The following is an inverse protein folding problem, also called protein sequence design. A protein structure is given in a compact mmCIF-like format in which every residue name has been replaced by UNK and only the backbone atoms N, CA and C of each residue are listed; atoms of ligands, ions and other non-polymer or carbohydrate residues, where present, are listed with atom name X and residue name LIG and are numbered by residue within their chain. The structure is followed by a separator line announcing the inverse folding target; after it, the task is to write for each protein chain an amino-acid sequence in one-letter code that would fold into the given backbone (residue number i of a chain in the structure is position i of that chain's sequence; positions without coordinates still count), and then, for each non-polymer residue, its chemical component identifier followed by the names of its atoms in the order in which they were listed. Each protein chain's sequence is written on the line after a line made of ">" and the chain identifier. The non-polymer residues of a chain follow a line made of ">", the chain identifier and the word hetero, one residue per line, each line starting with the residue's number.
data_IF_382299163894
#
_entry.id   IF_382299163894
#
_cell.length_a   1.000
_cell.length_b   1.000
_cell.length_c   1.000
_cell.angle_alpha   90.00
_cell.angle_beta   90.00
_cell.angle_gamma   90.00
#
_symmetry.space_group_name_H-M   'P 1'
#
loop_
_entity.id
_entity.type
_entity.pdbx_description
1 polymer ?
#
# COMPACT_ATOMS: atom_id res chain seq x y z
N UNK A 1 30.61 10.58 -24.68
CA UNK A 1 29.95 10.32 -24.13
C UNK A 1 29.39 9.51 -24.07
N UNK A 2 28.96 8.59 -22.80
CA UNK A 2 28.02 7.73 -22.21
C UNK A 2 26.15 8.33 -22.01
N UNK A 3 25.52 8.37 -22.87
CA UNK A 3 24.13 8.85 -22.70
C UNK A 3 23.32 8.02 -21.20
N UNK A 4 23.06 8.74 -20.47
CA UNK A 4 22.22 8.73 -19.54
C UNK A 4 20.65 7.48 -20.25
N UNK A 5 20.71 6.83 -19.77
CA UNK A 5 19.34 6.01 -19.89
C UNK A 5 18.86 6.26 -18.16
N UNK A 6 17.97 7.32 -18.83
CA UNK A 6 16.57 7.16 -17.98
C UNK A 6 16.22 5.79 -17.52
N UNK A 7 15.83 5.34 -16.53
CA UNK A 7 14.90 3.89 -16.67
C UNK A 7 13.46 4.61 -17.04
N UNK A 8 13.16 4.24 -17.96
CA UNK A 8 11.52 4.46 -18.60
C UNK A 8 10.60 3.57 -17.73
N UNK A 9 10.26 4.65 -16.59
CA UNK A 9 9.20 4.25 -15.75
C UNK A 9 8.19 4.00 -16.55
N UNK A 10 7.78 3.36 -17.34
CA UNK A 10 6.81 2.62 -18.25
C UNK A 10 5.70 1.85 -17.11
N UNK A 11 4.82 2.98 -17.46
CA UNK A 11 3.33 2.52 -16.10
C UNK A 11 2.90 1.49 -16.94
N UNK A 12 3.19 0.73 -16.35
CA UNK A 12 2.62 -1.25 -16.66
C UNK A 12 1.43 -0.70 -16.70
N UNK A 13 0.53 -1.54 -17.77
CA UNK A 13 -1.20 -1.91 -17.85
C UNK A 13 -1.51 -2.37 -16.32
N UNK A 14 -2.37 -2.49 -15.86
CA UNK A 14 -2.72 -3.11 -14.70
C UNK A 14 -2.69 -4.26 -14.84
N UNK A 15 -3.06 -5.02 -15.89
CA UNK A 15 -3.33 -6.78 -16.10
C UNK A 15 -1.84 -7.25 -16.61
N UNK A 16 -0.58 -6.35 -16.41
CA UNK A 16 0.82 -6.88 -16.03
C UNK A 16 1.53 -6.90 -15.14
N UNK A 17 0.93 -6.57 -13.69
CA UNK A 17 0.97 -6.39 -12.65
C UNK A 17 1.38 -7.29 -12.28
N UNK A 18 2.75 -8.31 -11.81
CA UNK A 18 2.66 -9.42 -11.44
C UNK A 18 2.23 -9.77 -9.69
N UNK A 19 1.91 -8.50 -8.70
CA UNK A 19 1.74 -8.75 -7.45
C UNK A 19 1.19 -7.54 -7.33
N UNK A 20 0.92 -7.51 -5.83
CA UNK A 20 -0.35 -6.51 -4.94
C UNK A 20 1.26 -5.26 -5.07
N UNK A 21 2.14 -5.09 -5.14
CA UNK A 21 3.32 -3.98 -4.83
C UNK A 21 3.55 -3.15 -6.26
N UNK A 22 3.11 -4.16 -7.38
CA UNK A 22 2.94 -3.78 -8.77
C UNK A 22 1.33 -2.78 -8.81
N UNK A 23 1.13 -3.03 -8.63
CA UNK A 23 -0.27 -2.79 -8.60
C UNK A 23 -0.26 -1.68 -7.59
N UNK A 24 0.20 -1.29 -6.34
CA UNK A 24 -0.02 -0.41 -5.43
C UNK A 24 0.99 1.39 -6.20
N UNK A 25 1.89 0.45 -6.90
CA UNK A 25 2.82 1.58 -7.95
C UNK A 25 1.64 2.05 -9.06
N UNK A 26 1.01 0.96 -9.66
CA UNK A 26 0.41 1.87 -10.61
C UNK A 26 -1.19 2.92 -9.88
N UNK A 27 -1.43 2.48 -8.57
CA UNK A 27 -2.10 3.79 -8.02
C UNK A 27 -1.75 4.61 -7.29
N UNK A 28 0.23 4.76 -7.22
CA UNK A 28 1.20 5.54 -6.46
C UNK A 28 1.38 6.81 -7.45
N UNK A 29 1.13 6.11 -9.05
CA UNK A 29 1.38 7.26 -10.26
C UNK A 29 0.24 8.01 -10.89
N UNK A 30 -1.28 7.45 -10.36
CA UNK A 30 -2.38 7.95 -10.80
C UNK A 30 -3.54 8.06 -9.40
N UNK A 31 -3.31 8.57 -8.85
CA UNK A 31 -3.97 8.46 -7.34
C UNK A 31 -5.81 8.40 -8.06
N UNK A 32 -5.82 9.72 -8.10
CA UNK A 32 -7.24 10.22 -8.66
C UNK A 32 -7.87 9.10 -9.49
N UNK A 33 -7.10 8.04 -10.31
CA UNK A 33 -8.17 7.33 -11.73
C UNK A 33 -8.36 6.20 -10.89
N UNK A 34 -7.92 5.59 -9.14
CA UNK A 34 -8.32 4.26 -8.83
C UNK A 34 -9.09 4.72 -7.52
N UNK A 35 -8.75 6.02 -6.89
CA UNK A 35 -9.11 6.44 -5.12
C UNK A 35 -10.01 7.44 -5.48
N UNK A 36 -11.04 7.67 -5.78
CA UNK A 36 -11.72 9.06 -6.13
C UNK A 36 -12.15 9.22 -4.56
N UNK A 37 -11.57 10.30 -4.39
CA UNK A 37 -11.18 12.04 -3.36
C UNK A 37 -9.94 10.88 -2.49
N UNK A 38 -9.45 10.37 -2.86
CA UNK A 38 -7.96 9.63 -2.73
C UNK A 38 -8.50 9.33 -0.77
N UNK A 39 -9.52 8.52 -0.90
CA UNK A 39 -9.34 7.53 0.41
C UNK A 39 -8.91 6.33 0.46
N UNK A 40 -8.27 6.30 1.52
CA UNK A 40 -7.66 4.89 1.55
C UNK A 40 -8.79 3.92 2.40
N UNK A 41 -10.06 4.07 3.06
CA UNK A 41 -10.70 2.74 2.86
C UNK A 41 -11.20 2.13 1.91
N UNK A 42 -11.36 2.90 0.68
CA UNK A 42 -11.87 2.86 -0.71
C UNK A 42 -10.24 1.86 -1.11
N UNK A 43 -9.02 2.35 -0.47
CA UNK A 43 -7.65 1.30 -1.23
C UNK A 43 -8.14 0.40 0.07
N UNK A 44 -8.48 0.11 0.83
CA UNK A 44 -8.00 -0.79 2.06
C UNK A 44 -9.30 -2.08 1.40
N UNK A 45 -10.45 -1.54 1.00
CA UNK A 45 -11.37 -2.57 0.38
C UNK A 45 -11.26 -3.43 -0.82
N UNK A 46 -10.44 -2.28 -1.86
CA UNK A 46 -9.78 -3.20 -2.83
C UNK A 46 -8.76 -3.68 -2.54
N UNK A 47 -7.52 -3.70 -1.11
CA UNK A 47 -6.57 -4.34 -1.35
C UNK A 47 -7.29 -6.17 -0.18
N UNK A 48 -8.98 -5.97 0.07
CA UNK A 48 -8.91 -6.70 1.01
C UNK A 48 -9.76 -7.82 0.02
N UNK A 49 -10.67 -7.20 -1.43
CA UNK A 49 -11.05 -7.94 -2.53
C UNK A 49 -9.26 -8.94 -3.51
N UNK A 50 -8.14 -7.93 -3.31
CA UNK A 50 -7.76 -8.48 -3.83
C UNK A 50 -6.99 -10.06 -3.05
N UNK A 51 -6.65 -9.85 -1.57
CA UNK A 51 -6.53 -11.06 -0.69
C UNK A 51 -7.53 -12.20 -0.74
N UNK A 52 -9.13 -11.81 -0.84
CA UNK A 52 -9.99 -12.85 -1.01
C UNK A 52 -10.05 -13.75 -2.54
N UNK A 53 -9.31 -13.20 -3.55
CA UNK A 53 -9.32 -13.25 -4.81
C UNK A 53 -7.99 -14.15 -4.94
N UNK A 54 -6.81 -14.26 -4.45
CA UNK A 54 -5.43 -14.80 -4.17
C UNK A 54 -6.36 -15.85 -3.21
N UNK A 55 -6.85 -16.04 -2.22
CA UNK A 55 -7.42 -17.04 -1.46
C UNK A 55 -8.82 -18.43 -2.54
N UNK A 56 -9.31 -17.53 -2.92
CA UNK A 56 -10.07 -18.39 -3.86
C UNK A 56 -9.56 -19.26 -4.93
N UNK A 57 -7.95 -18.42 -5.85
CA UNK A 57 -7.61 -18.87 -6.78
C UNK A 57 -6.64 -19.85 -6.35
N UNK A 58 -6.12 -19.82 -4.65
CA UNK A 58 -5.10 -20.64 -4.26
C UNK A 58 -3.68 -19.84 -4.55
N UNK A 59 -3.52 -19.20 -4.98
CA UNK A 59 -2.19 -18.17 -5.54
C UNK A 59 -1.62 -17.93 -3.92
N UNK A 60 -0.37 -18.03 -3.92
CA UNK A 60 0.59 -18.43 -2.97
C UNK A 60 1.30 -16.91 -2.96
N UNK A 61 0.92 -15.95 -2.77
CA UNK A 61 1.25 -14.39 -2.55
C UNK A 61 1.29 -14.05 -0.98
N UNK A 62 2.73 -13.08 -1.08
CA UNK A 62 2.99 -12.45 0.33
C UNK A 62 1.95 -11.36 0.39
N UNK A 63 0.89 -11.11 1.42
CA UNK A 63 0.39 -9.99 1.74
C UNK A 63 0.45 -9.45 3.02
N UNK A 64 0.54 -7.98 2.81
CA UNK A 64 0.60 -7.92 4.92
C UNK A 64 -0.52 -7.21 4.90
N UNK A 65 -1.52 -6.26 3.97
CA UNK A 65 -2.09 -5.60 4.37
C UNK A 65 -3.34 -5.99 5.12
N UNK A 66 -3.63 -6.94 5.26
CA UNK A 66 -4.88 -7.50 5.82
C UNK A 66 -4.75 -6.84 7.40
N UNK A 67 -6.52 -6.64 8.32
CA UNK A 67 -6.24 -6.53 9.20
C UNK A 67 -5.47 -6.82 10.72
N UNK A 68 -5.04 -7.99 9.98
CA UNK A 68 -4.64 -8.73 11.70
C UNK A 68 -3.12 -8.80 11.05
N UNK A 69 -2.45 -8.70 10.16
CA UNK A 69 -1.28 -8.91 9.55
C UNK A 69 0.11 -7.66 9.59
N UNK A 70 1.10 -8.17 9.92
CA UNK A 70 2.17 -7.71 9.74
C UNK A 70 2.48 -6.03 9.55
N UNK A 71 1.76 -5.59 8.47
CA UNK A 71 1.79 -4.15 8.65
C UNK A 71 0.70 -3.51 9.60
N UNK A 72 -0.48 -3.66 9.82
CA UNK A 72 -1.30 -3.17 10.67
C UNK A 72 -0.48 -2.93 12.25
N UNK A 73 0.45 -4.29 12.12
CA UNK A 73 0.71 -4.69 13.59
C UNK A 73 1.73 -3.67 13.98
N UNK A 74 2.57 -3.52 12.88
CA UNK A 74 4.21 -2.45 13.13
C UNK A 74 3.83 -0.66 13.04
N UNK A 75 2.20 -0.79 12.16
CA UNK A 75 2.19 0.25 12.71
C UNK A 75 1.36 0.64 13.65
N UNK A 76 0.92 0.02 14.73
CA UNK A 76 0.24 -0.10 16.32
C UNK A 76 1.62 0.31 16.79
N UNK A 77 2.90 -0.99 16.53
CA UNK A 77 3.73 -0.83 17.79
C UNK A 77 4.66 0.22 17.34
N UNK A 78 4.79 0.82 15.83
CA UNK A 78 5.87 2.38 16.03
C UNK A 78 5.51 3.53 15.93
N UNK A 79 3.73 3.56 15.58
CA UNK A 79 3.27 4.90 15.62
C UNK A 79 2.22 5.13 15.96
N UNK A 80 1.92 3.89 17.19
CA UNK A 80 0.42 3.92 17.84
C UNK A 80 -0.71 3.78 17.28
N UNK A 81 -0.79 3.75 16.09
CA UNK A 81 -1.66 3.46 15.14
C UNK A 81 -2.66 2.30 15.68
N UNK A 82 -3.76 2.40 16.71
CA UNK A 82 -4.91 1.59 17.15
C UNK A 82 -5.96 2.27 17.06
N UNK A 83 -6.77 1.75 15.28
CA UNK A 83 -8.20 1.91 15.71
C UNK A 83 -8.97 0.93 15.40
N UNK A 84 -10.12 0.76 15.84
CA UNK A 84 -11.07 -0.27 15.64
C UNK A 84 -11.36 -0.78 13.97
N UNK A 85 -11.53 0.28 13.45
CA UNK A 85 -11.82 0.81 11.97
C UNK A 85 -10.33 0.27 10.99
N UNK A 86 -9.36 -0.20 11.53
CA UNK A 86 -8.54 -0.89 11.11
C UNK A 86 -7.44 0.51 10.14
N UNK A 87 -6.23 0.43 9.38
CA UNK A 87 -5.23 0.71 9.20
C UNK A 87 -5.30 2.29 7.98
N UNK A 88 -6.55 1.71 7.68
CA UNK A 88 -6.77 3.06 6.55
C UNK A 88 -7.46 4.64 7.29
N UNK A 89 -8.84 3.92 8.17
CA UNK A 89 -8.97 4.69 8.76
C UNK A 89 -8.44 6.29 9.76
N UNK A 90 -7.01 5.08 10.37
CA UNK A 90 -6.60 5.97 10.84
C UNK A 90 -5.18 6.65 10.94
N UNK A 91 -4.95 6.44 9.49
CA UNK A 91 -3.95 6.99 8.33
C UNK A 91 -4.88 8.24 8.19
N UNK A 92 -6.26 8.41 7.51
CA UNK A 92 -6.44 9.16 6.82
C UNK A 92 -6.93 10.27 8.47
N UNK A 93 -7.19 9.72 9.41
CA UNK A 93 -7.13 10.71 10.73
C UNK A 93 -6.05 11.22 11.39
N UNK A 94 -4.80 10.95 10.89
CA UNK A 94 -3.56 11.22 11.31
C UNK A 94 -3.13 11.82 10.27
N UNK A 95 -3.51 12.32 9.02
CA UNK A 95 -3.13 12.86 7.81
C UNK A 95 -2.80 14.27 8.36
N UNK A 96 -1.80 15.36 7.96
CA UNK A 96 -1.38 16.48 8.48
C UNK A 96 -1.90 17.23 7.68
N UNK A 97 -2.54 18.68 7.65
CA UNK A 97 -3.43 19.21 6.51
C UNK A 97 -2.22 19.92 5.45
N UNK A 98 -1.54 19.57 5.21
CA UNK A 98 -0.38 19.89 4.65
C UNK A 98 0.09 18.67 3.19
N UNK A 99 -0.21 17.22 4.07
CA UNK A 99 -0.02 15.80 3.44
C UNK A 99 -1.54 15.19 2.72
N UNK A 100 -1.59 14.31 1.84
CA UNK A 100 -2.62 13.43 1.61
C UNK A 100 -2.51 12.45 2.18
N UNK A 101 -3.91 11.35 2.93
CA UNK A 101 -3.88 9.98 3.09
C UNK A 101 -2.82 9.41 2.24
N UNK A 102 -2.94 9.39 1.14
CA UNK A 102 -2.42 8.20 0.12
C UNK A 102 -0.85 8.66 0.09
N UNK A 103 -0.06 9.96 0.18
CA UNK A 103 0.71 10.20 0.37
C UNK A 103 1.46 9.53 1.50
N UNK A 104 0.72 9.82 2.93
CA UNK A 104 0.92 9.47 3.85
C UNK A 104 1.42 7.70 4.20
N UNK A 105 0.33 7.11 3.01
CA UNK A 105 0.21 5.36 3.47
C UNK A 105 1.68 5.30 2.42
N UNK A 106 1.79 5.97 1.39
CA UNK A 106 2.88 5.35 0.63
C UNK A 106 4.62 5.39 1.27
N UNK A 107 4.38 6.68 2.09
CA UNK A 107 5.50 7.09 2.90
C UNK A 107 5.82 5.82 4.15
N UNK A 108 4.39 5.96 4.91
CA UNK A 108 4.56 4.75 5.82
C UNK A 108 4.87 3.71 5.28
N UNK A 109 4.23 3.00 4.29
CA UNK A 109 4.74 1.28 3.40
C UNK A 109 5.79 1.72 3.29
N UNK A 110 7.04 2.79 2.65
CA UNK A 110 8.01 2.72 2.51
C UNK A 110 8.87 2.47 3.81
N UNK A 111 8.60 2.87 4.70
CA UNK A 111 9.23 2.99 5.89
C UNK A 111 8.99 1.63 6.48
N UNK A 112 8.13 1.12 6.59
CA UNK A 112 8.14 -0.20 6.91
C UNK A 112 8.75 -1.48 6.13
N UNK A 113 8.81 -0.95 4.75
CA UNK A 113 10.05 -2.03 3.79
C UNK A 113 11.52 -1.99 4.36
N UNK A 114 11.72 -0.46 4.72
CA UNK A 114 13.34 -0.10 4.69
C UNK A 114 13.82 -0.74 6.08
N UNK A 115 13.07 -0.30 7.18
CA UNK A 115 13.43 -0.89 8.74
C UNK A 115 13.33 -1.95 9.33
N UNK A 116 13.06 -3.35 8.10
CA UNK A 116 13.18 -4.86 8.35
C UNK A 116 11.64 -5.23 9.10
N UNK A 117 10.51 -4.58 8.71
CA UNK A 117 9.42 -5.05 9.43
C UNK A 117 8.82 -6.49 8.65
N UNK A 118 9.63 -6.93 7.94
CA UNK A 118 9.59 -8.09 7.49
C UNK A 118 11.01 -9.15 7.66
N UNK A 119 11.71 -9.00 9.03
CA UNK A 119 12.96 -9.54 9.68
C UNK A 119 12.51 -10.33 10.59
N UNK A 120 12.70 -11.60 9.87
CA UNK A 120 13.60 -12.69 11.01
C UNK A 120 12.35 -13.22 12.32
N UNK A 121 11.29 -14.21 11.83
CA UNK A 121 11.27 -15.30 12.59
C UNK A 121 10.71 -16.58 11.47
#
# INVERSE_FOLDING_TARGET
>A
MPTENPAQNTVKHWQECADVYDFLEQIRLRPGMWLPNGSLQHLQSMLIGYRVALGVHSIDESFIFWPEEDFTRWLREQHGISGSLGWAAAIEHRTPADSTPIDEFFRLLAQYRQGGGGGER
#
